data_IF_525771414660
#
_entry.id   IF_525771414660
#
_cell.length_a   1.000
_cell.length_b   1.000
_cell.length_c   1.000
_cell.angle_alpha   90.00
_cell.angle_beta   90.00
_cell.angle_gamma   90.00
#
_symmetry.space_group_name_H-M   'P 1'
#
loop_
_entity.id
_entity.type
_entity.pdbx_description
1 polymer ?
#
# COMPACT_ATOMS: atom_id res chain seq x y z
N UNK A 1 12.47 -35.01 -14.80
CA UNK A 1 12.01 -33.51 -15.58
C UNK A 1 11.05 -32.84 -13.95
N UNK A 2 11.04 -31.97 -13.50
CA UNK A 2 10.75 -31.47 -12.35
C UNK A 2 10.07 -30.29 -12.96
N UNK A 3 8.72 -29.86 -12.72
CA UNK A 3 7.97 -28.70 -13.17
C UNK A 3 8.38 -27.90 -11.43
N UNK A 4 9.01 -26.62 -11.93
CA UNK A 4 9.05 -26.22 -10.66
C UNK A 4 7.74 -25.23 -10.52
N UNK A 5 6.74 -25.94 -9.49
CA UNK A 5 5.55 -24.96 -9.43
C UNK A 5 6.31 -23.67 -8.44
N UNK A 6 5.82 -22.86 -8.53
CA UNK A 6 6.71 -21.44 -7.76
C UNK A 6 5.20 -21.35 -6.99
N UNK A 7 5.89 -21.88 -5.61
CA UNK A 7 5.48 -22.10 -4.72
C UNK A 7 5.44 -20.42 -3.81
N UNK A 8 4.22 -19.78 -4.01
CA UNK A 8 3.49 -18.61 -2.76
C UNK A 8 4.30 -17.68 -1.97
N UNK A 9 4.65 -16.78 -3.27
CA UNK A 9 5.54 -15.68 -3.42
C UNK A 9 4.47 -14.37 -2.90
N UNK A 10 3.27 -14.82 -2.63
CA UNK A 10 1.92 -13.72 -2.73
C UNK A 10 1.83 -13.38 -0.90
N UNK A 11 2.68 -13.90 -0.14
CA UNK A 11 2.48 -13.39 1.54
C UNK A 11 3.20 -13.15 2.29
N UNK A 12 4.40 -12.33 1.58
CA UNK A 12 6.10 -12.12 2.61
C UNK A 12 6.07 -10.42 2.77
N UNK A 13 5.17 -9.87 2.48
CA UNK A 13 5.47 -8.32 2.45
C UNK A 13 4.35 -7.28 3.31
N UNK A 14 3.26 -8.07 3.32
CA UNK A 14 2.44 -8.08 4.45
C UNK A 14 3.08 -8.17 5.71
N UNK A 15 3.49 -8.78 6.45
CA UNK A 15 3.99 -9.19 7.60
C UNK A 15 5.26 -8.29 8.19
N UNK A 16 6.18 -7.91 7.38
CA UNK A 16 7.43 -7.07 7.69
C UNK A 16 6.61 -5.48 7.46
N UNK A 17 5.47 -5.21 7.26
CA UNK A 17 5.13 -3.92 6.86
C UNK A 17 4.06 -3.44 8.04
N UNK A 18 4.11 -4.09 9.46
CA UNK A 18 3.44 -4.29 11.08
C UNK A 18 3.86 -2.82 11.66
N UNK A 19 4.64 -1.62 10.84
CA UNK A 19 5.16 -0.93 11.24
C UNK A 19 4.24 0.44 11.11
N UNK A 20 3.07 0.26 11.64
CA UNK A 20 2.32 1.60 11.91
C UNK A 20 1.80 2.41 10.77
N UNK A 21 1.52 2.12 9.55
CA UNK A 21 0.99 2.40 8.41
C UNK A 21 -0.21 1.87 7.81
N UNK A 22 -0.27 1.12 7.54
CA UNK A 22 -1.50 -0.08 7.13
C UNK A 22 -2.90 0.30 7.41
N UNK A 23 -4.33 0.36 6.85
CA UNK A 23 -5.60 0.39 6.56
C UNK A 23 -6.25 -0.54 5.82
N UNK A 24 -7.09 -1.04 6.28
CA UNK A 24 -8.19 -2.36 5.32
C UNK A 24 -9.63 -1.25 5.27
N UNK A 25 -9.83 -0.88 4.28
CA UNK A 25 -11.08 -0.59 3.77
C UNK A 25 -11.34 -0.28 2.40
N UNK A 26 -12.96 -0.49 2.47
CA UNK A 26 -13.69 -0.17 0.74
C UNK A 26 -13.61 1.29 0.30
N UNK A 27 -12.08 1.35 0.09
CA UNK A 27 -11.91 2.86 -1.29
C UNK A 27 -13.05 2.85 -2.05
N UNK A 28 -13.11 1.90 -3.26
CA UNK A 28 -14.03 2.34 -4.09
C UNK A 28 -15.18 1.75 -3.75
N UNK A 29 -15.63 0.93 -3.06
CA UNK A 29 -17.19 0.79 -2.81
C UNK A 29 -17.21 -0.94 -3.50
N UNK A 30 -16.48 -0.95 -4.12
CA UNK A 30 -17.42 -2.58 -4.78
C UNK A 30 -17.56 -3.65 -3.77
N UNK A 31 -17.50 -3.81 -2.28
CA UNK A 31 -17.73 -4.36 -1.48
C UNK A 31 -16.80 -5.59 -1.53
N UNK A 32 -15.90 -5.09 -1.44
CA UNK A 32 -14.35 -5.80 -1.26
C UNK A 32 -13.43 -5.35 0.00
N UNK A 33 -12.80 -5.33 0.74
CA UNK A 33 -12.03 -4.30 1.97
C UNK A 33 -10.37 -4.67 0.82
N UNK A 34 -9.82 -3.31 0.16
CA UNK A 34 -8.54 -3.00 -0.32
C UNK A 34 -7.70 -2.83 1.28
N UNK A 35 -6.77 -2.86 0.71
CA UNK A 35 -5.27 -2.19 1.68
C UNK A 35 -4.81 -1.52 0.94
N UNK A 36 -4.13 -0.59 1.89
CA UNK A 36 -3.68 0.74 2.14
C UNK A 36 -2.29 0.39 3.00
N UNK A 37 -1.14 0.29 1.87
CA UNK A 37 0.11 0.60 2.91
C UNK A 37 0.92 1.11 2.69
N UNK A 38 1.10 2.29 3.85
CA UNK A 38 2.13 3.31 4.17
C UNK A 38 3.54 3.01 4.04
N UNK A 39 4.13 3.55 3.83
CA UNK A 39 5.74 3.85 3.33
C UNK A 39 6.05 5.33 4.33
N UNK A 40 5.86 5.47 5.02
CA UNK A 40 6.29 6.96 6.12
C UNK A 40 7.95 7.44 5.59
N UNK A 41 8.81 6.91 5.55
CA UNK A 41 10.61 6.67 5.72
C UNK A 41 10.87 7.05 4.55
N UNK A 42 9.69 6.69 3.54
CA UNK A 42 10.56 6.62 2.00
C UNK A 42 10.67 8.01 0.88
N UNK A 43 11.06 7.82 0.35
CA UNK A 43 11.60 9.66 -0.75
C UNK A 43 11.34 10.49 0.64
N UNK A 44 12.78 10.59 1.30
CA UNK A 44 13.00 11.53 1.98
C UNK A 44 12.33 12.17 2.88
N UNK A 45 12.11 11.03 3.87
CA UNK A 45 10.15 10.67 4.51
C UNK A 45 9.31 11.64 4.25
N UNK A 46 9.21 11.87 2.84
CA UNK A 46 7.68 11.89 2.36
C UNK A 46 6.74 11.53 2.47
N UNK A 47 7.04 10.11 2.28
CA UNK A 47 6.00 8.92 2.77
C UNK A 47 5.49 9.06 1.41
N UNK A 48 4.61 7.40 0.83
CA UNK A 48 3.62 7.34 0.17
C UNK A 48 2.76 6.24 0.79
N UNK A 49 1.86 6.16 -0.09
CA UNK A 49 0.59 4.94 0.23
C UNK A 49 0.33 4.30 -1.09
N UNK A 50 0.25 3.06 -1.09
CA UNK A 50 0.04 2.44 -2.40
C UNK A 50 -1.10 1.30 -2.01
N UNK A 51 -2.13 1.65 -3.19
CA UNK A 51 -3.46 1.23 -2.91
C UNK A 51 -3.67 -0.59 -3.57
N UNK A 52 -3.94 -1.55 -2.69
CA UNK A 52 -4.32 -3.04 -3.74
C UNK A 52 -5.38 -2.87 -2.96
N UNK A 53 -6.40 -3.53 -4.52
CA UNK A 53 -7.82 -3.92 -4.27
C UNK A 53 -8.01 -5.45 -3.87
N UNK A 54 -9.19 -5.33 -3.46
CA UNK A 54 -9.73 -6.72 -2.92
C UNK A 54 -10.49 -7.12 -4.47
N UNK A 55 -10.60 -8.42 -4.23
CA UNK A 55 -11.01 -9.50 -5.53
C UNK A 55 -11.48 -10.33 -5.09
N UNK A 56 -12.49 -11.11 -5.81
CA UNK A 56 -13.56 -12.70 -5.59
C UNK A 56 -12.28 -13.43 -5.12
N UNK A 57 -11.04 -13.39 -5.07
CA UNK A 57 -10.25 -14.36 -5.05
C UNK A 57 -8.80 -14.06 -3.43
N UNK A 58 -9.46 -12.72 -3.48
CA UNK A 58 -8.21 -12.31 -2.32
C UNK A 58 -8.02 -10.76 -2.95
N UNK A 59 -6.55 -10.32 -1.62
CA UNK A 59 -6.04 -9.54 -2.48
C UNK A 59 -5.50 -9.40 -4.24
N UNK A 60 -5.36 -8.30 -4.93
CA UNK A 60 -4.63 -8.55 -5.65
C UNK A 60 -3.66 -6.99 -6.05
N UNK A 61 -2.50 -7.42 -6.67
CA UNK A 61 -1.43 -6.69 -7.02
C UNK A 61 -2.23 -5.69 -8.68
N UNK A 62 -2.72 -6.87 -9.32
CA UNK A 62 -3.46 -5.78 -10.52
C UNK A 62 -4.39 -4.32 -10.30
N UNK A 63 -3.48 -3.44 -10.80
CA UNK A 63 -4.33 -2.28 -10.88
C UNK A 63 -3.71 -1.60 -9.57
N UNK A 64 -2.84 -2.02 -9.10
CA UNK A 64 -1.84 -1.53 -7.59
C UNK A 64 -1.43 -0.15 -7.94
N UNK A 65 -1.93 0.55 -7.08
CA UNK A 65 -1.50 2.53 -7.17
C UNK A 65 -1.36 2.96 -6.11
N UNK A 66 0.00 3.89 -6.85
CA UNK A 66 1.07 4.09 -5.17
C UNK A 66 0.61 6.03 -5.88
N UNK A 67 0.51 6.52 -4.50
CA UNK A 67 0.31 7.86 -4.38
C UNK A 67 1.25 8.63 -3.02
N UNK A 68 2.10 9.69 -3.98
CA UNK A 68 2.78 10.24 -3.37
C UNK A 68 2.27 11.94 -2.89
N UNK A 69 3.21 13.08 -1.98
CA UNK A 69 2.61 13.96 -1.84
C UNK A 69 2.29 15.01 -3.18
N UNK A 70 2.94 15.17 -4.20
CA UNK A 70 2.84 15.87 -4.66
C UNK A 70 1.97 15.76 -5.97
N UNK A 71 1.56 13.94 -5.83
CA UNK A 71 0.67 13.33 -6.83
C UNK A 71 -1.01 13.95 -6.19
N UNK A 72 -1.01 14.56 -4.66
CA UNK A 72 -1.89 14.91 -3.88
C UNK A 72 -2.03 16.93 -3.59
N UNK A 73 -1.23 17.28 -4.44
CA UNK A 73 -1.01 18.27 -4.17
C UNK A 73 -0.31 19.11 -3.27
N UNK A 74 0.47 18.07 -2.42
CA UNK A 74 1.47 18.38 -0.97
C UNK A 74 2.88 18.44 -1.76
N UNK A 75 3.16 19.94 -0.99
CA UNK A 75 4.70 20.25 -1.25
C UNK A 75 5.56 19.00 -0.93
N UNK A 76 6.89 18.55 -1.45
CA UNK A 76 8.03 18.66 -0.51
C UNK A 76 9.21 18.90 -0.61
N UNK A 77 9.43 19.94 -0.06
CA UNK A 77 10.39 20.80 0.10
C UNK A 77 10.93 20.42 1.72
N UNK A 78 11.13 21.78 2.55
CA UNK A 78 11.88 21.17 3.34
C UNK A 78 10.34 20.56 4.61
N UNK A 79 9.61 20.25 4.14
CA UNK A 79 8.17 20.21 4.62
C UNK A 79 7.83 18.75 5.49
N UNK A 80 8.68 17.98 4.44
CA UNK A 80 8.76 16.33 4.51
C UNK A 80 7.26 15.85 4.79
N UNK A 81 6.13 16.09 4.55
CA UNK A 81 4.81 15.68 4.60
C UNK A 81 4.77 14.37 5.35
N UNK A 82 5.47 13.39 5.05
CA UNK A 82 5.18 12.02 5.53
C UNK A 82 3.75 11.47 5.36
N UNK A 83 3.19 11.14 4.42
CA UNK A 83 2.30 10.97 3.85
C UNK A 83 2.02 9.04 4.20
N UNK A 84 0.77 9.25 5.39
CA UNK A 84 0.45 7.69 5.76
C UNK A 84 1.45 7.37 6.83
N UNK A 85 1.77 8.27 7.59
CA UNK A 85 2.56 8.09 9.11
C UNK A 85 1.54 7.56 10.05
N UNK A 86 0.18 8.40 9.50
CA UNK A 86 -0.96 7.98 10.89
C UNK A 86 -1.98 7.39 9.35
N UNK A 87 -2.89 6.64 9.57
CA UNK A 87 -3.63 5.80 9.23
C UNK A 87 -5.00 5.83 9.67
N UNK A 88 -6.03 6.53 9.77
CA UNK A 88 -7.27 5.63 10.43
C UNK A 88 -8.71 5.60 9.28
N UNK A 89 -9.73 4.75 9.62
CA UNK A 89 -10.86 4.71 8.70
C UNK A 89 -11.83 4.93 9.78
#
# INVERSE_FOLDING_TARGET
>A
MHKHHPQRLAFATATTAALTGDLLTDVNRDGRVDLLAATDGENDFDGLVTVLKGSALGMTTSGATTYGPIRIGISTGDDHPRLGMIMAG
#
